data_IF_573902263656
#
_entry.id   IF_573902263656
#
_cell.length_a   1.000
_cell.length_b   1.000
_cell.length_c   1.000
_cell.angle_alpha   90.00
_cell.angle_beta   90.00
_cell.angle_gamma   90.00
#
_symmetry.space_group_name_H-M   'P 1'
#
loop_
_entity.id
_entity.type
_entity.pdbx_description
1 polymer ?
#
# COMPACT_ATOMS: atom_id res chain seq x y z
N UNK A 1 -16.72 -15.56 9.59
CA UNK A 1 -16.49 -15.53 10.82
C UNK A 1 -15.24 -15.44 11.66
N UNK A 2 -13.69 -15.77 11.34
CA UNK A 2 -12.80 -14.94 11.37
C UNK A 2 -12.86 -13.62 11.23
N UNK A 3 -13.07 -13.13 10.09
CA UNK A 3 -12.97 -11.39 10.19
C UNK A 3 -14.15 -10.58 11.08
N UNK A 4 -14.92 -11.12 11.42
CA UNK A 4 -16.02 -10.56 12.86
C UNK A 4 -14.98 -10.53 13.98
N UNK A 5 -14.39 -11.45 14.34
CA UNK A 5 -13.55 -12.36 15.65
C UNK A 5 -12.30 -11.01 15.55
N UNK A 6 -11.76 -10.87 14.36
CA UNK A 6 -10.44 -10.03 14.05
C UNK A 6 -11.12 -8.48 13.61
N UNK A 7 -12.06 -8.13 14.16
CA UNK A 7 -12.82 -6.67 13.60
C UNK A 7 -12.83 -6.26 12.86
N UNK A 8 -12.71 -6.63 11.60
CA UNK A 8 -12.81 -6.09 10.70
C UNK A 8 -13.99 -5.51 9.84
N UNK A 9 -13.97 -4.26 9.33
CA UNK A 9 -15.74 -3.93 9.07
C UNK A 9 -15.66 -4.57 7.30
N UNK A 10 -16.88 -4.58 7.03
CA UNK A 10 -17.49 -5.08 5.19
C UNK A 10 -16.39 -4.13 4.10
N UNK A 11 -15.97 -3.39 4.18
CA UNK A 11 -15.39 -2.66 3.73
C UNK A 11 -13.99 -3.14 3.52
N UNK A 12 -13.03 -3.71 4.32
CA UNK A 12 -11.68 -3.77 4.92
C UNK A 12 -11.44 -5.66 4.40
N UNK A 13 -10.73 -5.67 3.14
CA UNK A 13 -10.21 -6.78 2.49
C UNK A 13 -9.06 -7.41 3.44
N UNK A 14 -8.50 -8.79 3.99
CA UNK A 14 -7.59 -8.97 4.51
C UNK A 14 -6.65 -9.56 3.22
N UNK A 15 -5.88 -8.25 2.86
CA UNK A 15 -4.81 -8.90 1.85
C UNK A 15 -3.86 -10.39 1.97
N UNK A 16 -3.25 -10.06 3.40
CA UNK A 16 -2.54 -11.23 3.50
C UNK A 16 -2.17 -11.91 4.68
N UNK A 17 -2.81 -13.35 5.69
CA UNK A 17 -2.38 -13.47 7.09
C UNK A 17 -0.93 -14.38 6.77
N UNK A 18 0.27 -13.66 7.56
CA UNK A 18 1.66 -14.18 7.35
C UNK A 18 1.90 -14.40 9.17
N UNK A 19 2.41 -15.63 9.21
CA UNK A 19 3.05 -15.75 10.83
C UNK A 19 4.63 -15.38 10.02
N UNK A 20 4.98 -14.07 11.64
CA UNK A 20 6.10 -13.82 11.75
C UNK A 20 6.92 -14.23 12.78
N UNK A 21 8.36 -14.39 12.90
CA UNK A 21 9.14 -14.34 13.86
C UNK A 21 9.83 -13.44 14.22
N UNK A 22 10.27 -13.31 15.36
CA UNK A 22 10.72 -12.01 16.11
C UNK A 22 11.42 -11.92 15.61
N UNK A 23 12.69 -12.83 15.65
CA UNK A 23 13.95 -13.15 15.92
C UNK A 23 14.85 -13.67 14.46
N UNK A 24 13.68 -13.62 13.44
CA UNK A 24 13.95 -14.43 12.30
C UNK A 24 14.50 -16.09 12.03
N UNK A 25 14.50 -16.86 11.31
CA UNK A 25 14.66 -17.88 10.44
C UNK A 25 16.37 -18.39 10.98
N UNK A 26 17.14 -18.15 11.38
CA UNK A 26 18.39 -18.29 11.42
C UNK A 26 18.70 -18.38 13.26
N UNK A 27 18.11 -17.91 13.99
CA UNK A 27 17.93 -17.92 15.19
C UNK A 27 17.47 -19.10 15.39
N UNK A 28 16.17 -19.25 14.90
CA UNK A 28 15.46 -20.71 15.61
C UNK A 28 16.32 -22.00 14.95
N UNK A 29 16.82 -21.94 13.85
CA UNK A 29 17.24 -23.08 13.51
C UNK A 29 19.03 -23.20 14.00
N UNK A 30 19.12 -22.20 14.86
CA UNK A 30 20.70 -21.91 15.77
C UNK A 30 20.42 -22.82 17.14
N UNK A 31 18.92 -22.56 17.61
CA UNK A 31 18.17 -22.60 18.95
C UNK A 31 18.12 -24.23 18.68
N UNK A 32 17.56 -24.97 17.62
CA UNK A 32 16.93 -26.23 17.80
C UNK A 32 18.25 -26.84 17.32
N UNK A 33 19.33 -26.71 16.88
CA UNK A 33 20.58 -27.29 16.70
C UNK A 33 21.47 -27.62 18.48
N UNK A 34 21.54 -26.34 18.74
CA UNK A 34 22.15 -26.21 20.11
C UNK A 34 20.99 -27.52 21.03
N UNK A 35 19.69 -27.01 20.85
CA UNK A 35 18.64 -27.97 21.77
C UNK A 35 19.30 -29.71 21.35
N UNK A 36 18.97 -29.88 20.17
CA UNK A 36 19.59 -31.37 19.29
C UNK A 36 21.54 -31.91 20.35
N UNK A 37 22.07 -30.83 20.13
CA UNK A 37 23.34 -30.93 20.66
C UNK A 37 23.11 -31.86 22.17
N UNK A 38 22.77 -30.07 23.33
CA UNK A 38 22.34 -30.84 24.26
C UNK A 38 21.57 -31.99 24.87
N UNK A 39 20.35 -32.15 23.94
CA UNK A 39 19.83 -33.41 24.01
C UNK A 39 20.81 -34.52 23.72
N UNK A 40 21.59 -34.67 23.22
CA UNK A 40 22.95 -35.74 22.72
C UNK A 40 23.66 -35.96 23.73
N UNK A 41 23.81 -34.44 24.47
CA UNK A 41 25.08 -34.61 25.45
C UNK A 41 24.69 -35.35 26.64
N UNK A 42 23.71 -34.84 27.17
CA UNK A 42 22.72 -35.07 28.18
C UNK A 42 22.68 -37.04 28.38
N UNK A 43 22.14 -37.29 26.99
CA UNK A 43 21.96 -38.44 27.14
C UNK A 43 23.32 -39.62 26.81
N UNK A 44 24.28 -39.06 26.21
CA UNK A 44 25.71 -39.54 26.56
C UNK A 44 26.08 -39.69 27.97
N UNK A 45 26.59 -38.70 28.71
CA UNK A 45 26.32 -38.32 30.13
C UNK A 45 25.85 -39.40 31.10
N UNK A 46 24.47 -40.09 30.60
CA UNK A 46 23.48 -40.89 31.85
C UNK A 46 23.57 -41.74 31.57
N UNK A 47 25.28 -42.72 31.29
CA UNK A 47 25.52 -43.96 31.22
C UNK A 47 24.85 -44.78 32.30
N UNK A 48 24.65 -44.71 33.74
CA UNK A 48 24.54 -45.14 34.72
C UNK A 48 22.68 -46.00 34.95
N UNK A 49 21.99 -44.95 34.35
CA UNK A 49 20.49 -45.28 33.64
C UNK A 49 19.90 -46.29 32.76
N UNK A 50 18.74 -47.05 33.23
CA UNK A 50 18.27 -47.93 32.41
C UNK A 50 17.85 -47.39 31.23
N UNK A 51 17.76 -47.64 30.09
CA UNK A 51 17.30 -47.17 28.54
C UNK A 51 16.37 -46.68 28.16
N UNK A 52 15.35 -46.86 29.26
CA UNK A 52 13.72 -46.63 29.26
C UNK A 52 13.66 -45.62 30.16
N UNK A 53 13.95 -45.02 31.22
CA UNK A 53 13.69 -43.70 31.98
C UNK A 53 14.99 -42.67 31.11
N UNK A 54 15.80 -42.89 30.39
CA UNK A 54 16.99 -42.12 29.73
C UNK A 54 15.61 -41.40 29.13
N UNK A 55 15.50 -42.75 28.11
CA UNK A 55 14.12 -42.29 26.48
C UNK A 55 13.13 -41.01 27.13
N UNK A 56 12.62 -41.44 28.00
CA UNK A 56 11.80 -40.60 28.92
C UNK A 56 12.26 -39.50 29.20
N UNK A 57 13.05 -39.07 29.99
CA UNK A 57 13.78 -37.87 30.60
C UNK A 57 14.13 -36.65 29.36
N UNK A 58 14.65 -37.77 28.05
CA UNK A 58 15.30 -36.69 26.72
C UNK A 58 13.83 -36.53 26.12
N UNK A 59 12.59 -37.13 26.19
CA UNK A 59 11.41 -36.63 25.43
C UNK A 59 11.08 -35.50 26.14
N UNK A 60 11.01 -35.59 27.75
CA UNK A 60 10.41 -34.77 28.24
C UNK A 60 10.92 -33.06 28.11
N UNK A 61 12.33 -33.30 28.29
CA UNK A 61 13.15 -32.82 27.85
C UNK A 61 13.75 -31.77 27.12
N UNK A 62 13.73 -32.60 25.77
CA UNK A 62 13.64 -32.28 24.23
C UNK A 62 12.07 -31.30 24.56
N UNK A 63 10.92 -32.07 24.30
CA UNK A 63 9.20 -30.76 24.73
C UNK A 63 9.65 -29.92 25.99
N UNK A 64 10.21 -30.08 26.17
CA UNK A 64 10.56 -28.43 27.64
C UNK A 64 11.18 -27.34 26.80
N UNK A 65 12.60 -28.18 26.35
CA UNK A 65 13.26 -26.77 25.64
C UNK A 65 12.48 -26.75 24.13
N UNK A 66 11.46 -27.52 23.61
CA UNK A 66 10.98 -26.89 21.86
C UNK A 66 9.96 -25.88 22.69
N UNK A 67 9.15 -26.35 23.97
CA UNK A 67 8.11 -25.42 24.29
C UNK A 67 8.93 -23.81 24.67
N UNK A 68 10.03 -23.66 25.39
CA UNK A 68 10.99 -22.91 25.38
C UNK A 68 11.33 -22.17 24.33
N UNK A 69 11.72 -22.86 23.12
CA UNK A 69 12.16 -21.83 21.96
C UNK A 69 11.09 -21.28 21.69
N UNK A 70 9.47 -21.92 21.06
CA UNK A 70 8.04 -21.52 20.49
C UNK A 70 8.27 -20.08 21.47
N UNK A 71 8.02 -20.08 23.09
CA UNK A 71 8.04 -18.83 24.12
C UNK A 71 8.77 -17.90 23.65
N UNK A 72 10.44 -18.26 23.62
CA UNK A 72 11.25 -17.22 22.74
C UNK A 72 11.25 -16.80 21.61
N UNK A 73 10.84 -17.53 20.40
CA UNK A 73 10.29 -17.11 19.49
C UNK A 73 9.44 -16.01 18.81
N UNK A 74 8.63 -16.26 20.62
CA UNK A 74 7.27 -15.66 20.13
C UNK A 74 6.46 -15.63 18.63
N UNK A 75 5.93 -16.42 18.05
CA UNK A 75 5.15 -16.43 16.98
C UNK A 75 3.68 -15.21 16.74
N UNK A 76 3.78 -14.34 16.31
CA UNK A 76 2.92 -13.65 15.86
C UNK A 76 2.57 -13.63 14.71
N UNK A 77 1.01 -13.24 14.80
CA UNK A 77 0.41 -13.11 13.02
C UNK A 77 0.10 -11.41 12.67
N UNK A 78 0.95 -11.49 11.55
CA UNK A 78 0.83 -10.16 11.22
C UNK A 78 -0.31 -10.14 10.34
N UNK A 79 -1.35 -8.84 10.31
CA UNK A 79 -2.31 -8.70 9.73
C UNK A 79 -2.17 -7.77 8.85
N UNK A 80 -2.00 -7.65 7.69
CA UNK A 80 -1.64 -6.08 6.72
C UNK A 80 -3.04 -6.25 6.25
N UNK A 81 -3.63 -4.76 6.23
CA UNK A 81 -4.92 -4.87 5.94
C UNK A 81 -4.95 -3.26 4.95
N UNK A 82 -5.17 -3.27 3.98
CA UNK A 82 -5.37 -2.16 2.92
C UNK A 82 -6.55 -1.67 3.32
N UNK A 83 -6.81 -0.42 3.37
CA UNK A 83 -8.33 0.77 3.42
C UNK A 83 -7.94 1.10 1.86
N UNK A 84 -9.02 0.82 0.89
CA UNK A 84 -9.53 1.46 -0.71
C UNK A 84 -9.94 2.59 0.11
N UNK A 85 -9.95 4.02 0.34
CA UNK A 85 -10.13 4.78 0.14
C UNK A 85 -10.30 5.89 -1.13
N UNK A 86 -11.86 6.30 -1.13
CA UNK A 86 -12.36 6.75 -2.58
C UNK A 86 -11.26 8.09 -2.14
N UNK A 87 -10.40 8.69 -3.28
CA UNK A 87 -9.72 9.75 -2.67
C UNK A 87 -10.67 10.96 -3.21
N UNK A 88 -11.39 11.45 -2.40
CA UNK A 88 -12.28 12.45 -2.66
C UNK A 88 -11.49 13.96 -2.04
N UNK A 89 -11.74 15.02 -3.15
CA UNK A 89 -11.49 16.28 -3.36
C UNK A 89 -12.16 17.05 -3.22
N UNK A 90 -12.25 17.89 -2.43
CA UNK A 90 -12.77 19.06 -2.05
C UNK A 90 -12.17 20.33 -3.04
N UNK A 91 -12.99 20.91 -4.19
CA UNK A 91 -12.17 22.05 -5.00
C UNK A 91 -13.48 22.86 -4.60
N UNK A 92 -12.72 24.18 -3.97
CA UNK A 92 -13.56 25.12 -4.31
C UNK A 92 -12.92 26.24 -5.24
N UNK A 93 -13.94 26.82 -5.57
CA UNK A 93 -13.83 27.43 -7.42
C UNK A 93 -14.62 28.66 -6.96
N UNK A 94 -14.17 30.37 -6.93
CA UNK A 94 -14.54 31.47 -6.63
C UNK A 94 -15.02 32.50 -7.63
N UNK A 95 -16.70 32.45 -7.48
CA UNK A 95 -17.71 32.86 -8.56
C UNK A 95 -17.38 34.35 -8.21
N UNK A 96 -16.58 35.12 -7.74
CA UNK A 96 -16.66 36.72 -7.94
C UNK A 96 -16.44 37.10 -9.38
N UNK A 97 -16.96 38.39 -9.64
CA UNK A 97 -16.81 38.91 -11.25
C UNK A 97 -16.37 38.99 -11.78
N UNK A 98 -14.66 39.36 -11.38
CA UNK A 98 -13.33 39.05 -11.78
C UNK A 98 -13.53 37.32 -12.84
N UNK A 99 -14.10 36.78 -12.03
CA UNK A 99 -14.10 34.88 -12.81
C UNK A 99 -15.05 35.00 -14.23
N UNK A 100 -16.07 36.36 -14.43
CA UNK A 100 -16.70 36.16 -15.52
C UNK A 100 -15.91 37.01 -16.76
N UNK A 101 -14.71 37.95 -16.42
CA UNK A 101 -13.72 37.87 -17.10
C UNK A 101 -12.96 37.50 -18.76
N UNK A 102 -13.46 37.41 -19.75
CA UNK A 102 -12.74 36.52 -20.75
C UNK A 102 -11.06 37.56 -21.49
N UNK A 103 -10.13 36.22 -20.76
CA UNK A 103 -9.07 37.37 -21.15
C UNK A 103 -8.26 36.63 -22.44
N UNK A 104 -7.61 37.90 -22.97
CA UNK A 104 -7.00 38.10 -24.66
C UNK A 104 -5.58 36.49 -23.84
N UNK A 105 -5.77 35.66 -24.83
CA UNK A 105 -4.65 34.52 -24.63
C UNK A 105 -3.62 34.68 -25.81
N UNK A 106 -2.78 34.54 -25.21
CA UNK A 106 -1.57 34.03 -26.43
C UNK A 106 -1.28 32.75 -26.34
N UNK A 107 -0.42 32.28 -27.65
CA UNK A 107 0.13 30.61 -28.36
C UNK A 107 -0.38 29.88 -27.04
N UNK A 108 0.66 29.68 -25.87
CA UNK A 108 0.88 29.17 -24.89
C UNK A 108 -0.85 28.82 -23.54
N UNK A 109 -1.04 30.01 -23.61
CA UNK A 109 -2.62 30.25 -23.06
C UNK A 109 -3.70 29.55 -23.55
N UNK A 110 -3.44 29.50 -24.93
CA UNK A 110 -4.37 28.62 -25.80
C UNK A 110 -4.49 27.17 -25.60
N UNK A 111 -3.07 27.06 -25.84
CA UNK A 111 -2.93 25.25 -25.34
C UNK A 111 -3.51 25.03 -24.23
N UNK A 112 -3.38 25.78 -23.18
CA UNK A 112 -3.78 25.49 -21.66
C UNK A 112 -5.53 24.93 -21.75
N UNK A 113 -5.74 26.24 -22.35
CA UNK A 113 -7.53 26.60 -22.85
C UNK A 113 -7.93 25.41 -23.32
N UNK A 114 -7.44 24.80 -24.31
CA UNK A 114 -8.01 24.51 -25.32
C UNK A 114 -7.79 22.56 -24.51
N UNK A 115 -6.57 22.01 -24.34
CA UNK A 115 -6.19 21.08 -22.80
C UNK A 115 -7.65 21.03 -21.72
N UNK A 116 -8.03 22.25 -21.29
CA UNK A 116 -9.00 22.26 -20.10
C UNK A 116 -10.59 22.02 -21.02
N UNK A 117 -10.69 22.17 -21.69
CA UNK A 117 -11.82 22.05 -22.99
C UNK A 117 -11.74 20.88 -23.37
N UNK A 118 -10.98 20.31 -23.72
CA UNK A 118 -10.96 19.01 -24.15
C UNK A 118 -10.65 18.77 -25.26
N UNK A 119 -10.23 19.95 -26.12
CA UNK A 119 -10.13 19.82 -27.41
C UNK A 119 -8.63 19.38 -27.83
N UNK A 120 -7.69 19.50 -26.99
CA UNK A 120 -6.22 18.67 -27.15
C UNK A 120 -6.17 17.70 -25.52
N UNK A 121 -5.61 16.78 -26.19
CA UNK A 121 -5.19 15.14 -24.76
C UNK A 121 -4.06 15.94 -24.47
N UNK A 122 -4.08 15.98 -23.01
CA UNK A 122 -3.07 16.51 -21.97
C UNK A 122 -1.68 15.46 -22.49
N UNK A 123 -2.02 15.00 -23.48
CA UNK A 123 -0.28 14.65 -23.44
C UNK A 123 0.18 14.63 -24.54
N UNK A 124 -0.80 15.31 -25.80
CA UNK A 124 -0.26 15.68 -27.08
C UNK A 124 0.42 16.85 -27.78
N UNK A 125 1.54 17.02 -27.91
CA UNK A 125 2.12 18.10 -28.05
C UNK A 125 1.50 19.03 -29.02
N UNK A 126 1.64 20.01 -28.75
CA UNK A 126 0.79 21.55 -28.87
C UNK A 126 1.50 22.10 -30.20
N UNK A 127 1.45 21.93 -31.49
CA UNK A 127 1.83 22.96 -32.43
C UNK A 127 1.70 24.68 -32.47
N UNK A 128 2.36 25.61 -31.92
CA UNK A 128 2.23 26.75 -32.02
C UNK A 128 1.47 27.69 -33.86
N UNK A 129 1.97 26.96 -34.67
CA UNK A 129 1.32 27.41 -36.03
C UNK A 129 -0.30 27.03 -36.10
N UNK A 130 -0.99 26.03 -35.07
CA UNK A 130 -2.55 25.69 -35.11
C UNK A 130 -3.22 26.51 -34.54
N UNK A 131 -2.25 27.22 -33.41
CA UNK A 131 -3.40 28.11 -32.48
C UNK A 131 -4.38 29.16 -31.88
N UNK A 132 -4.12 29.61 -33.85
CA UNK A 132 -5.10 30.31 -34.61
C UNK A 132 -6.35 29.36 -34.74
N UNK A 133 -6.23 28.45 -35.64
CA UNK A 133 -7.16 27.57 -35.58
C UNK A 133 -8.02 27.31 -34.26
N UNK A 134 -7.32 26.57 -33.48
CA UNK A 134 -7.49 26.30 -32.23
C UNK A 134 -8.73 27.42 -31.41
N UNK A 135 -7.57 28.59 -31.76
CA UNK A 135 -8.62 30.04 -30.26
C UNK A 135 -10.06 30.26 -31.40
N UNK A 136 -10.11 29.62 -32.63
CA UNK A 136 -11.71 29.62 -33.58
C UNK A 136 -12.19 28.73 -33.18
N UNK A 137 -11.92 28.00 -32.64
CA UNK A 137 -12.96 26.51 -32.19
C UNK A 137 -13.11 26.77 -30.88
N UNK A 138 -12.49 27.04 -29.66
CA UNK A 138 -12.47 27.47 -28.44
C UNK A 138 -13.01 28.98 -28.17
N UNK A 139 -13.31 29.53 -29.22
CA UNK A 139 -13.96 30.76 -28.63
C UNK A 139 -13.18 31.27 -27.30
N UNK A 140 -13.35 33.07 -26.59
CA UNK A 140 -13.15 33.62 -25.74
C UNK A 140 -13.83 32.63 -24.25
N UNK A 141 -13.45 31.81 -24.16
CA UNK A 141 -14.31 31.35 -22.56
C UNK A 141 -13.77 31.74 -21.70
N UNK A 142 -14.72 32.16 -20.76
CA UNK A 142 -14.46 32.78 -19.25
C UNK A 142 -13.63 31.83 -18.49
N UNK A 143 -13.31 32.77 -17.23
CA UNK A 143 -12.04 31.48 -16.41
C UNK A 143 -12.81 30.60 -15.52
N UNK A 144 -14.19 30.85 -14.95
CA UNK A 144 -14.91 30.39 -14.70
C UNK A 144 -15.71 28.75 -15.29
N UNK A 145 -15.88 29.15 -16.82
CA UNK A 145 -16.14 27.61 -17.86
C UNK A 145 -14.83 27.56 -18.17
N UNK A 146 -13.45 27.73 -18.10
CA UNK A 146 -12.32 26.62 -18.18
C UNK A 146 -11.78 26.25 -16.65
N UNK A 147 -12.44 26.61 -15.28
CA UNK A 147 -12.38 25.86 -14.26
C UNK A 147 -13.08 24.81 -14.05
N UNK A 148 -14.79 25.17 -14.72
CA UNK A 148 -15.63 24.07 -14.93
C UNK A 148 -14.76 22.85 -15.99
N UNK A 149 -15.21 22.79 -17.00
CA UNK A 149 -14.44 22.05 -17.93
C UNK A 149 -13.34 21.29 -17.38
N UNK A 150 -12.53 22.07 -16.82
CA UNK A 150 -11.66 21.44 -16.10
C UNK A 150 -12.00 20.31 -15.30
N UNK A 151 -12.80 20.67 -14.43
CA UNK A 151 -13.38 19.58 -13.26
C UNK A 151 -14.14 18.41 -14.08
N UNK A 152 -14.75 18.76 -15.32
CA UNK A 152 -15.42 17.97 -15.92
C UNK A 152 -14.54 17.05 -16.56
N UNK A 153 -13.57 17.30 -17.23
CA UNK A 153 -12.76 16.78 -17.97
C UNK A 153 -11.53 16.06 -16.83
N UNK A 154 -11.84 14.96 -16.64
CA UNK A 154 -10.87 13.71 -15.70
C UNK A 154 -9.94 13.57 -15.68
N UNK A 155 -9.87 13.34 -17.44
CA UNK A 155 -8.10 13.48 -17.84
C UNK A 155 -7.48 14.50 -17.63
N UNK A 156 -7.48 15.29 -17.57
CA UNK A 156 -6.82 16.38 -17.10
C UNK A 156 -6.56 16.38 -15.71
N UNK A 157 -7.00 16.22 -14.56
CA UNK A 157 -6.63 15.87 -13.27
C UNK A 157 -6.21 14.58 -13.03
N UNK A 158 -6.43 13.60 -14.30
CA UNK A 158 -5.51 11.92 -13.92
C UNK A 158 -4.34 12.34 -14.06
N UNK A 159 -3.33 13.40 -14.85
CA UNK A 159 -2.21 13.71 -15.49
C UNK A 159 -1.00 14.61 -14.56
N UNK A 160 -2.15 15.36 -13.96
CA UNK A 160 -1.24 16.06 -12.55
C UNK A 160 -0.75 14.99 -11.49
N UNK A 161 -0.58 14.02 -11.71
CA UNK A 161 -0.33 12.95 -10.71
C UNK A 161 1.28 12.53 -11.31
#
# INVERSE_FOLDING_TARGET
MLEKILGLDSNQQIDSLTIGWNHGPVIAISLIIVAVIFSIYLYRSENQLPKSRRVLMTVCQSLALLILIIIFMGPFAKITKSNSYKRNMLVLIDTSSSMATKDQRNANSIEEAARALGEIKPSQDFDPGKANEIQTKIGNPSRIELAEATIENSKVISDLK
#
